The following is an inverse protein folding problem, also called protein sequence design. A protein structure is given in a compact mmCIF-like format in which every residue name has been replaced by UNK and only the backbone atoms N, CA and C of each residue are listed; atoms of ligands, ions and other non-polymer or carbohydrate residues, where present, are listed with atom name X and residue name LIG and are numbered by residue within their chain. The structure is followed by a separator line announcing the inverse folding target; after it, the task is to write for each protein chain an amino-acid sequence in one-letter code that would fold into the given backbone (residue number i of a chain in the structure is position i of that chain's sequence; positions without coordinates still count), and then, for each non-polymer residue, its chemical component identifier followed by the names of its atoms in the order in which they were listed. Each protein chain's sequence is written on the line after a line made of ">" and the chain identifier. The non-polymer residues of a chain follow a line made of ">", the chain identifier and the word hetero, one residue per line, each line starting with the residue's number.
data_IF_050483713792
#
_entry.id   IF_050483713792
#
_cell.length_a   1.000
_cell.length_b   1.000
_cell.length_c   1.000
_cell.angle_alpha   90.00
_cell.angle_beta   90.00
_cell.angle_gamma   90.00
#
_symmetry.space_group_name_H-M   'P 1'
#
loop_
_entity.id
_entity.type
_entity.pdbx_description
1 polymer ?
#
# COMPACT_ATOMS: atom_id res chain seq x y z
N UNK A 1 0.72 30.69 -6.73
CA UNK A 1 -0.41 29.91 -6.11
C UNK A 1 -0.17 29.71 -4.39
N UNK A 2 -1.17 29.71 -3.81
CA UNK A 2 -1.42 29.82 -2.03
C UNK A 2 -1.84 28.19 -2.18
N UNK A 3 -1.31 27.15 -1.50
CA UNK A 3 -2.01 25.90 -1.51
C UNK A 3 -3.29 25.65 -0.69
N UNK A 4 -3.72 24.59 -0.69
CA UNK A 4 -4.91 24.10 -0.27
C UNK A 4 -4.81 24.32 1.29
N UNK A 5 -3.60 23.63 1.40
CA UNK A 5 -3.31 23.76 2.98
C UNK A 5 -3.00 25.11 3.96
N UNK A 6 -2.42 26.01 2.50
CA UNK A 6 -2.01 27.12 3.55
C UNK A 6 -3.83 27.94 3.60
N UNK A 7 -5.04 27.72 3.09
CA UNK A 7 -6.00 28.01 3.25
C UNK A 7 -6.45 27.51 4.63
N UNK A 8 -6.33 26.29 4.75
CA UNK A 8 -6.81 25.23 6.38
C UNK A 8 -5.85 26.10 7.17
N UNK A 9 -4.64 26.57 7.14
CA UNK A 9 -3.91 26.97 8.22
C UNK A 9 -4.29 28.17 8.62
N UNK A 10 -5.40 29.05 7.78
CA UNK A 10 -5.22 30.73 7.82
C UNK A 10 -6.89 30.53 9.02
N UNK A 11 -7.92 29.21 8.12
CA UNK A 11 -8.55 28.97 8.89
C UNK A 11 -8.56 28.29 10.23
N UNK A 12 -7.73 27.40 10.40
CA UNK A 12 -7.89 26.43 11.70
C UNK A 12 -7.43 27.89 12.95
N UNK A 13 -6.50 28.87 12.31
CA UNK A 13 -5.76 29.89 13.34
C UNK A 13 -7.11 31.09 13.65
N UNK A 14 -8.64 31.36 13.25
CA UNK A 14 -9.26 32.12 13.50
C UNK A 14 -10.88 31.52 13.94
N UNK A 15 -11.67 32.32 14.46
CA UNK A 15 -12.63 32.26 15.03
C UNK A 15 -13.89 31.65 13.69
N UNK A 16 -13.72 30.29 13.31
CA UNK A 16 -14.73 30.09 12.17
C UNK A 16 -16.18 30.00 12.64
N UNK A 17 -17.06 30.26 11.52
CA UNK A 17 -18.09 29.93 11.14
C UNK A 17 -18.51 28.38 11.54
N UNK A 18 -19.95 27.83 12.24
CA UNK A 18 -19.86 26.48 12.21
C UNK A 18 -19.52 25.88 10.66
N UNK A 19 -20.46 26.58 9.47
CA UNK A 19 -20.26 25.94 8.36
C UNK A 19 -18.50 26.19 7.64
N UNK A 20 -17.63 26.83 8.29
CA UNK A 20 -16.65 26.61 7.14
C UNK A 20 -15.73 25.79 8.03
N UNK A 21 -15.95 25.38 9.33
CA UNK A 21 -15.45 24.40 10.21
C UNK A 21 -16.01 23.31 9.59
N UNK A 22 -16.80 22.59 9.51
CA UNK A 22 -17.21 21.72 8.48
C UNK A 22 -16.66 21.41 7.26
N UNK A 23 -16.52 22.39 6.49
CA UNK A 23 -16.13 22.31 5.19
C UNK A 23 -14.39 22.17 5.55
N UNK A 24 -13.45 22.64 6.18
CA UNK A 24 -12.38 21.87 6.10
C UNK A 24 -12.10 21.01 7.06
N UNK A 25 -13.17 20.39 7.78
CA UNK A 25 -12.92 19.11 8.26
C UNK A 25 -13.22 17.97 7.22
N UNK A 26 -14.25 18.29 6.32
CA UNK A 26 -14.72 17.44 5.08
C UNK A 26 -13.26 17.58 4.18
N UNK A 27 -12.78 18.67 4.04
CA UNK A 27 -11.49 18.65 3.10
C UNK A 27 -10.55 18.13 3.55
N UNK A 28 -10.43 18.50 5.30
CA UNK A 28 -8.85 17.31 5.72
C UNK A 28 -9.06 15.72 5.53
N UNK A 29 -10.70 15.28 5.75
CA UNK A 29 -10.86 13.72 5.96
C UNK A 29 -10.47 13.34 4.29
N UNK A 30 -10.67 14.08 3.32
CA UNK A 30 -10.44 13.68 1.61
C UNK A 30 -8.73 14.09 1.21
N UNK A 31 -8.44 15.17 1.53
CA UNK A 31 -6.70 15.32 1.88
C UNK A 31 -6.16 14.00 2.37
N UNK A 32 -6.56 13.38 4.12
CA UNK A 32 -5.74 12.23 4.42
C UNK A 32 -6.21 10.62 3.60
N UNK A 33 -7.25 10.67 3.77
CA UNK A 33 -7.71 9.61 2.64
C UNK A 33 -7.47 9.48 1.39
N UNK A 34 -6.76 10.46 0.66
CA UNK A 34 -6.22 10.77 -0.54
C UNK A 34 -4.27 10.41 -0.36
N UNK A 35 -3.98 10.51 0.69
CA UNK A 35 -2.57 10.35 0.82
C UNK A 35 -1.63 9.07 0.44
N UNK A 36 -3.00 8.12 0.41
CA UNK A 36 -2.50 6.57 -0.42
C UNK A 36 -2.36 6.96 -1.87
N UNK A 37 -2.73 7.61 -2.35
CA UNK A 37 -2.12 7.87 -3.81
C UNK A 37 -1.03 8.56 -4.10
N UNK A 38 -0.33 7.54 -4.97
CA UNK A 38 1.01 8.23 -5.24
C UNK A 38 1.10 10.10 -5.09
N UNK A 39 0.38 10.14 -6.44
CA UNK A 39 0.64 11.54 -7.12
C UNK A 39 0.06 12.69 -6.25
N UNK A 40 -0.88 12.18 -5.10
CA UNK A 40 -1.48 13.47 -3.61
C UNK A 40 0.13 13.24 -2.62
N UNK A 41 0.02 12.01 -2.63
CA UNK A 41 1.67 11.73 -1.19
C UNK A 41 2.96 12.88 -2.29
N UNK A 42 3.46 12.65 -3.18
CA UNK A 42 4.24 13.14 -3.92
C UNK A 42 4.21 14.87 -4.09
N UNK A 43 2.98 15.16 -4.65
CA UNK A 43 2.42 16.56 -4.51
C UNK A 43 3.01 17.44 -2.82
N UNK A 44 2.13 16.69 -2.12
CA UNK A 44 1.81 16.85 -0.80
C UNK A 44 3.56 17.24 -0.29
N UNK A 45 4.66 16.22 -0.77
CA UNK A 45 5.65 16.46 -0.11
C UNK A 45 6.59 17.50 -0.45
N UNK A 46 6.24 17.70 -2.13
CA UNK A 46 7.16 18.48 -2.61
C UNK A 46 6.52 20.19 -2.12
N UNK A 47 5.19 19.85 -1.77
CA UNK A 47 5.13 21.05 -1.59
C UNK A 47 5.32 21.77 -0.04
N UNK A 48 4.94 20.71 0.70
CA UNK A 48 5.23 21.11 2.43
C UNK A 48 6.42 20.64 3.25
N UNK A 49 7.77 19.84 2.05
CA UNK A 49 8.71 19.36 2.89
C UNK A 49 9.66 20.39 3.85
N UNK A 50 9.61 21.70 3.01
CA UNK A 50 10.60 22.72 3.97
C UNK A 50 10.00 23.15 5.24
N UNK A 51 8.64 23.27 4.92
CA UNK A 51 7.35 23.26 6.26
C UNK A 51 6.96 22.46 6.93
N UNK A 52 7.29 21.19 6.68
CA UNK A 52 7.00 20.19 7.92
C UNK A 52 7.39 20.06 9.19
N UNK A 53 8.36 21.19 9.53
CA UNK A 53 8.17 21.45 11.25
C UNK A 53 7.39 21.71 11.61
N UNK A 54 7.07 23.20 11.44
CA UNK A 54 6.13 24.04 11.25
C UNK A 54 4.94 23.40 11.37
N UNK A 55 4.23 22.53 10.24
CA UNK A 55 2.69 21.67 10.10
C UNK A 55 3.08 20.63 11.70
N UNK A 56 4.05 19.91 11.47
CA UNK A 56 3.97 19.16 13.39
C UNK A 56 3.82 20.02 14.33
N UNK A 57 4.61 21.29 14.80
CA UNK A 57 3.84 22.45 15.95
C UNK A 57 2.46 22.04 15.86
N UNK A 58 2.16 23.02 14.61
CA UNK A 58 0.54 23.27 14.50
C UNK A 58 -0.63 22.18 14.68
N UNK A 59 0.04 20.62 14.34
CA UNK A 59 -0.95 19.41 14.94
C UNK A 59 -0.68 18.96 16.22
N UNK A 60 0.07 19.87 16.91
CA UNK A 60 -0.10 19.91 18.72
C UNK A 60 -1.54 20.75 18.89
N UNK A 61 -1.79 21.98 18.43
CA UNK A 61 -2.71 22.65 18.85
C UNK A 61 -4.24 21.98 18.09
N UNK A 62 -3.95 21.38 16.80
CA UNK A 62 -5.14 21.28 16.15
C UNK A 62 -5.22 19.38 15.19
N UNK A 63 -5.86 19.16 15.99
CA UNK A 63 -6.10 17.88 15.83
C UNK A 63 -6.39 17.05 14.30
N UNK A 64 -7.07 18.36 13.81
CA UNK A 64 -7.36 17.90 12.19
C UNK A 64 -5.85 18.03 11.40
N UNK A 65 -5.39 19.09 11.51
CA UNK A 65 -3.46 18.30 11.09
C UNK A 65 -3.16 17.61 11.71
N UNK A 66 -3.10 17.35 13.32
CA UNK A 66 -2.90 15.73 13.23
C UNK A 66 -3.26 14.82 12.39
N UNK A 67 -4.15 14.06 11.87
CA UNK A 67 -5.20 13.08 11.32
C UNK A 67 -4.22 13.74 10.44
N UNK A 68 -3.77 14.60 9.34
CA UNK A 68 -3.68 14.26 8.05
C UNK A 68 -1.12 14.09 8.27
N UNK A 69 -1.21 14.85 9.24
CA UNK A 69 0.39 14.50 9.35
C UNK A 69 0.53 12.78 10.03
N UNK A 70 -0.20 12.27 10.46
CA UNK A 70 -0.41 11.19 11.00
C UNK A 70 -0.58 9.66 9.83
N UNK A 71 -1.55 10.40 8.94
CA UNK A 71 -1.43 9.72 7.80
C UNK A 71 -0.39 9.97 6.69
N UNK A 72 0.38 11.16 6.34
CA UNK A 72 1.42 11.19 5.97
C UNK A 72 2.77 10.48 6.31
N UNK A 73 3.03 10.47 7.81
CA UNK A 73 3.77 9.82 8.43
C UNK A 73 4.23 8.15 7.90
N UNK A 74 2.47 7.68 8.09
CA UNK A 74 2.33 6.38 8.06
C UNK A 74 2.68 5.68 6.62
N UNK A 75 3.00 6.61 5.16
CA UNK A 75 2.99 6.49 3.96
C UNK A 75 4.31 6.92 3.57
N UNK A 76 4.97 7.70 4.00
CA UNK A 76 6.15 8.23 3.63
C UNK A 76 7.31 7.56 3.59
N UNK A 77 7.93 6.73 4.57
CA UNK A 77 8.43 5.67 4.31
C UNK A 77 8.70 4.80 2.97
N UNK A 78 7.34 4.33 2.74
CA UNK A 78 7.23 3.41 1.66
C UNK A 78 6.57 4.23 0.74
N UNK A 79 6.66 5.60 0.59
CA UNK A 79 6.90 6.27 -0.88
C UNK A 79 8.45 6.30 -1.07
N UNK A 80 9.35 6.52 -0.40
CA UNK A 80 10.35 6.37 -0.85
C UNK A 80 11.72 5.07 -1.00
N UNK A 81 10.63 4.75 -0.09
CA UNK A 81 11.30 2.45 -0.82
C UNK A 81 11.03 2.48 -2.12
N UNK A 82 9.63 2.57 -2.39
CA UNK A 82 8.91 2.66 -3.79
C UNK A 82 9.79 3.60 -4.80
N UNK A 83 10.01 5.08 -4.27
CA UNK A 83 10.53 5.59 -4.90
C UNK A 83 11.39 5.38 -5.84
N UNK A 84 12.70 4.64 -5.10
CA UNK A 84 14.33 4.36 -5.01
C UNK A 84 13.96 3.15 -5.73
N UNK A 85 13.12 1.85 -5.77
CA UNK A 85 13.24 1.07 -6.76
C UNK A 85 12.27 1.35 -8.39
N UNK A 86 11.75 2.63 -8.28
CA UNK A 86 11.25 2.43 -9.88
C UNK A 86 12.30 3.91 -10.07
N UNK A 87 13.60 4.48 -9.48
CA UNK A 87 14.27 4.75 -10.35
C UNK A 87 15.52 3.62 -10.68
N UNK A 88 15.40 2.33 -9.85
CA UNK A 88 16.35 1.37 -10.43
C UNK A 88 15.47 0.70 -11.38
N UNK A 89 14.82 0.13 -10.82
CA UNK A 89 14.06 -0.67 -11.97
C UNK A 89 13.64 -0.16 -13.63
N UNK A 90 13.79 1.63 -13.51
CA UNK A 90 13.55 2.19 -14.94
C UNK A 90 15.21 2.13 -15.38
N UNK A 91 16.56 1.65 -14.67
CA UNK A 91 18.13 1.43 -15.36
C UNK A 91 17.62 0.00 -16.11
N UNK A 92 17.09 -0.67 -16.10
CA UNK A 92 16.65 -2.20 -16.52
C UNK A 92 15.59 -3.09 -17.48
N UNK A 93 15.68 -3.48 -18.48
CA UNK A 93 15.02 -3.84 -18.98
C UNK A 93 14.28 -5.16 -18.63
N UNK A 94 12.74 -5.27 -17.92
CA UNK A 94 12.53 -6.46 -17.23
C UNK A 94 12.41 -7.73 -18.29
N UNK A 95 12.91 -7.69 -19.67
CA UNK A 95 13.23 -9.33 -20.25
C UNK A 95 14.29 -9.34 -20.25
N UNK A 96 14.57 -10.71 -19.16
CA UNK A 96 16.06 -11.00 -19.03
C UNK A 96 16.80 -11.79 -19.89
N UNK A 97 16.12 -12.35 -21.28
CA UNK A 97 16.97 -12.74 -22.74
C UNK A 97 16.85 -11.39 -24.02
N UNK A 98 17.12 -10.08 -22.86
CA UNK A 98 17.49 -8.71 -23.89
C UNK A 98 18.75 -9.13 -24.19
N UNK A 99 19.31 -8.45 -25.95
CA UNK A 99 20.58 -8.01 -25.90
C UNK A 99 21.03 -7.05 -25.22
N UNK A 100 20.35 -6.38 -25.08
CA UNK A 100 21.18 -5.11 -23.77
C UNK A 100 20.07 -5.06 -22.89
N UNK A 101 20.57 -5.74 -21.69
CA UNK A 101 19.58 -5.09 -20.58
C UNK A 101 19.95 -4.05 -19.46
N UNK A 102 21.24 -3.86 -19.34
CA UNK A 102 21.88 -2.58 -19.32
C UNK A 102 21.65 -1.72 -20.39
N UNK A 103 21.10 -1.16 -20.93
CA UNK A 103 21.16 0.40 -21.87
C UNK A 103 21.88 1.13 -21.14
N UNK A 104 23.34 1.14 -21.33
CA UNK A 104 23.64 2.69 -21.14
C UNK A 104 23.56 3.55 -22.11
N UNK A 105 22.22 3.55 -22.53
CA UNK A 105 21.47 4.43 -22.56
C UNK A 105 20.58 4.84 -21.86
N UNK A 106 21.34 6.40 -20.73
CA UNK A 106 20.82 7.01 -20.22
C UNK A 106 19.90 8.20 -20.71
N UNK A 107 20.26 7.93 -22.12
CA UNK A 107 19.04 8.89 -23.04
C UNK A 107 17.72 7.75 -23.48
N UNK A 108 17.47 6.94 -23.74
CA UNK A 108 16.33 6.43 -23.79
C UNK A 108 15.35 5.82 -22.66
N UNK A 109 13.92 6.63 -23.02
CA UNK A 109 13.22 6.43 -22.08
C UNK A 109 12.49 5.34 -22.06
N UNK A 110 13.21 4.54 -21.29
CA UNK A 110 12.17 3.82 -21.00
C UNK A 110 11.10 3.20 -20.42
N UNK A 111 10.14 2.38 -21.22
CA UNK A 111 8.76 1.86 -21.03
C UNK A 111 8.05 1.58 -19.96
N UNK A 112 7.82 2.10 -18.86
CA UNK A 112 6.57 1.12 -18.21
C UNK A 112 5.24 0.24 -18.80
N UNK A 113 5.59 -0.79 -18.53
CA UNK A 113 3.88 -1.59 -18.11
C UNK A 113 2.99 -1.16 -17.94
N UNK A 114 1.66 -1.26 -18.30
CA UNK A 114 0.67 -0.13 -17.48
C UNK A 114 -0.05 -0.93 -16.36
N UNK A 115 0.81 -2.02 -15.82
CA UNK A 115 0.75 -2.47 -14.45
C UNK A 115 2.26 -1.20 -13.29
N UNK A 116 2.78 -1.21 -14.09
CA UNK A 116 4.12 -0.07 -13.77
C UNK A 116 5.02 -0.96 -12.69
N UNK A 117 4.74 -1.91 -12.60
CA UNK A 117 6.08 -2.33 -11.95
C UNK A 117 7.14 -3.01 -12.72
N UNK A 118 7.27 -2.93 -13.93
CA UNK A 118 8.14 -3.67 -15.24
C UNK A 118 8.19 -2.77 -16.29
N UNK A 119 9.87 -2.55 -16.70
CA UNK A 119 10.02 -1.31 -17.50
C UNK A 119 10.68 -2.08 -18.84
N UNK A 120 11.01 -1.40 -19.79
CA UNK A 120 11.46 -2.47 -21.16
C UNK A 120 12.00 -1.33 -22.02
N UNK A 121 13.19 -1.61 -22.48
CA UNK A 121 14.12 -0.71 -23.63
C UNK A 121 13.10 -0.94 -24.99
N UNK A 122 12.28 -1.87 -25.44
CA UNK A 122 11.72 -1.65 -26.30
C UNK A 122 10.10 -2.34 -26.42
N UNK A 123 9.04 -2.09 -27.19
CA UNK A 123 8.00 -2.84 -27.35
C UNK A 123 8.14 -4.44 -27.77
N UNK A 124 9.20 -4.56 -28.36
CA UNK A 124 9.39 -6.15 -28.87
C UNK A 124 9.83 -6.81 -27.48
N UNK A 125 10.47 -6.02 -26.76
CA UNK A 125 10.96 -6.71 -25.56
C UNK A 125 9.78 -6.52 -24.55
N UNK A 126 8.93 -5.90 -24.11
CA UNK A 126 7.48 -6.17 -24.05
C UNK A 126 6.53 -7.44 -24.24
N UNK A 127 6.47 -7.06 -25.41
CA UNK A 127 5.50 -8.13 -26.20
C UNK A 127 6.46 -10.30 -25.73
N UNK A 128 7.43 -10.36 -26.13
CA UNK A 128 8.77 -11.27 -25.71
C UNK A 128 8.26 -11.31 -24.04
N UNK A 129 8.37 -10.64 -23.29
CA UNK A 129 8.19 -11.13 -22.10
C UNK A 129 6.81 -11.17 -21.32
N UNK A 130 5.80 -10.30 -22.53
CA UNK A 130 4.12 -10.90 -22.10
C UNK A 130 4.01 -11.98 -22.67
N UNK A 131 4.42 -12.56 -23.65
CA UNK A 131 3.95 -14.15 -23.79
C UNK A 131 4.85 -15.15 -23.18
N UNK A 132 6.31 -14.78 -22.47
CA UNK A 132 6.83 -15.75 -21.87
C UNK A 132 6.30 -16.18 -20.43
N UNK A 133 6.17 -14.76 -19.24
CA UNK A 133 5.66 -14.94 -18.14
C UNK A 133 4.76 -13.42 -17.61
N UNK A 134 5.01 -12.51 -17.99
CA UNK A 134 4.72 -11.38 -17.58
C UNK A 134 3.30 -11.13 -17.42
N UNK A 135 2.77 -11.52 -18.33
CA UNK A 135 0.71 -11.63 -18.56
C UNK A 135 0.07 -12.29 -17.29
N UNK A 136 0.70 -13.55 -16.64
CA UNK A 136 0.70 -14.26 -15.99
C UNK A 136 0.26 -13.25 -14.37
N UNK A 137 1.43 -12.00 -14.28
CA UNK A 137 1.53 -11.95 -12.97
C UNK A 137 0.94 -10.14 -13.31
N UNK A 138 0.44 -10.18 -14.05
CA UNK A 138 -0.01 -8.25 -14.80
C UNK A 138 -1.19 -7.78 -14.07
N UNK A 139 -1.05 -7.13 -12.63
CA UNK A 139 -2.14 -6.21 -11.79
C UNK A 139 -2.87 -5.31 -13.35
N UNK A 140 -2.50 -5.04 -14.27
CA UNK A 140 -3.25 -4.12 -15.34
C UNK A 140 -4.26 -5.21 -15.96
N UNK A 141 -4.09 -6.33 -15.82
CA UNK A 141 -5.36 -7.27 -16.64
C UNK A 141 -6.90 -7.01 -15.95
N UNK A 142 -6.34 -6.98 -14.60
CA UNK A 142 -8.02 -6.99 -13.84
C UNK A 142 -8.85 -5.89 -13.78
N UNK A 143 -10.14 -5.89 -14.18
CA UNK A 143 -11.32 -5.20 -14.34
C UNK A 143 -10.99 -4.20 -13.24
N UNK A 144 -10.63 -2.68 -13.62
CA UNK A 144 -10.13 -1.55 -13.05
C UNK A 144 -12.11 -1.36 -12.44
N UNK A 145 -12.37 -1.29 -11.24
CA UNK A 145 -12.89 -0.51 -10.76
C UNK A 145 -12.09 0.90 -10.47
N UNK A 146 -13.14 2.00 -10.75
CA UNK A 146 -12.73 3.37 -10.38
C UNK A 146 -11.97 3.79 -10.84
N UNK A 147 -11.17 4.81 -10.65
CA UNK A 147 -10.51 5.84 -11.54
C UNK A 147 -9.03 5.81 -11.04
N UNK A 148 -8.78 4.93 -10.23
CA UNK A 148 -7.17 5.08 -9.83
C UNK A 148 -6.41 4.54 -10.38
N UNK A 149 -5.14 5.70 -10.83
CA UNK A 149 -4.24 5.39 -11.83
C UNK A 149 -3.50 4.04 -11.72
N UNK A 150 -2.97 3.75 -12.51
CA UNK A 150 -2.14 2.42 -12.26
C UNK A 150 -0.86 2.65 -11.30
N UNK A 151 -0.33 3.28 -11.58
CA UNK A 151 0.70 4.18 -9.91
C UNK A 151 0.58 3.77 -9.06
N UNK A 152 -1.06 4.84 -8.86
CA UNK A 152 -1.57 4.65 -7.52
C UNK A 152 -1.54 3.18 -6.85
N UNK A 153 -2.16 2.16 -7.87
CA UNK A 153 -2.56 1.08 -7.61
C UNK A 153 -1.29 0.37 -7.56
N UNK A 154 -0.22 0.31 -8.02
CA UNK A 154 1.14 -0.15 -7.48
C UNK A 154 1.37 0.19 -6.64
N UNK A 155 1.43 1.94 -6.25
CA UNK A 155 1.84 2.09 -4.52
C UNK A 155 0.59 1.65 -3.57
N UNK A 156 -0.29 1.09 -3.28
CA UNK A 156 -1.35 0.62 -2.76
C UNK A 156 -1.12 -0.84 -2.43
N UNK A 157 -0.42 -1.29 -3.31
CA UNK A 157 -0.01 -2.70 -3.29
C UNK A 157 1.32 -2.77 -2.51
N UNK A 158 2.23 -2.01 -2.66
CA UNK A 158 3.29 -1.87 -2.14
C UNK A 158 3.14 -1.37 -0.69
N UNK A 159 2.52 -0.75 -0.31
CA UNK A 159 1.40 -0.38 1.34
C UNK A 159 1.23 -1.26 2.06
N UNK A 160 0.36 -2.19 1.32
CA UNK A 160 -0.31 -2.89 1.63
C UNK A 160 0.82 -4.15 2.38
N UNK A 161 1.56 -4.18 1.15
CA UNK A 161 3.08 -5.56 1.60
C UNK A 161 3.69 -5.46 2.64
N UNK A 162 4.26 -3.83 3.03
CA UNK A 162 4.71 -3.32 3.55
C UNK A 162 3.94 -3.44 4.80
N UNK A 163 3.23 -3.19 5.04
CA UNK A 163 2.21 -3.30 6.54
C UNK A 163 2.02 -4.53 6.74
N UNK A 164 1.66 -5.47 5.61
CA UNK A 164 1.66 -6.61 6.57
C UNK A 164 2.71 -7.57 6.91
N UNK A 165 3.63 -7.03 6.17
CA UNK A 165 4.73 -7.95 6.63
C UNK A 165 5.63 -7.19 7.83
N UNK A 166 5.29 -5.75 8.28
CA UNK A 166 5.72 -5.21 9.79
C UNK A 166 4.75 -5.49 10.66
N UNK A 167 3.47 -6.01 10.47
CA UNK A 167 2.65 -6.66 11.10
C UNK A 167 1.75 -8.20 11.66
N UNK A 168 2.88 -9.06 10.75
CA UNK A 168 2.18 -10.00 10.27
C UNK A 168 2.25 -11.04 11.86
N UNK A 169 3.02 -10.22 12.83
CA UNK A 169 2.71 -11.71 13.80
C UNK A 169 1.50 -11.21 14.58
N UNK A 170 0.93 -9.62 14.71
CA UNK A 170 -0.37 -9.32 14.80
C UNK A 170 -1.46 -9.43 14.33
N UNK A 171 -1.06 -9.82 12.96
CA UNK A 171 -2.56 -10.20 11.86
C UNK A 171 -2.78 -12.03 12.33
N UNK A 172 -1.72 -12.36 13.00
CA UNK A 172 -1.30 -13.97 13.07
C UNK A 172 -2.20 -14.02 14.66
N UNK A 173 -1.72 -13.07 15.02
CA UNK A 173 -2.14 -13.42 17.12
C UNK A 173 -4.11 -12.88 16.89
N UNK A 174 -4.09 -11.72 16.12
CA UNK A 174 -5.72 -11.52 15.67
C UNK A 174 -6.47 -12.65 15.01
N UNK A 175 -6.33 -13.66 14.08
CA UNK A 175 -6.74 -14.23 13.32
C UNK A 175 -6.44 -15.71 14.08
N UNK A 176 -5.77 -15.54 14.83
CA UNK A 176 -5.82 -16.89 16.09
C UNK A 176 -6.73 -16.83 17.45
N UNK A 177 -7.09 -15.64 17.51
CA UNK A 177 -7.87 -15.80 18.77
C UNK A 177 -9.69 -15.29 17.80
N UNK A 178 -9.65 -15.27 16.83
CA UNK A 178 -11.04 -15.47 15.97
C UNK A 178 -11.27 -17.08 15.57
N UNK A 179 -10.56 -17.53 15.17
CA UNK A 179 -10.43 -18.81 15.19
C UNK A 179 -9.46 -20.15 15.64
N UNK A 180 -9.39 -20.27 16.59
CA UNK A 180 -8.28 -20.99 17.49
C UNK A 180 -7.79 -22.20 16.77
N UNK A 181 -8.74 -22.76 16.17
CA UNK A 181 -8.76 -24.14 15.83
C UNK A 181 -8.13 -24.03 14.09
N UNK A 182 -8.30 -22.65 13.60
CA UNK A 182 -8.25 -22.70 12.49
C UNK A 182 -8.93 -23.39 11.45
N UNK A 183 -10.37 -23.41 11.32
CA UNK A 183 -11.50 -24.40 11.16
C UNK A 183 -12.30 -23.58 9.79
N UNK A 184 -12.26 -22.03 9.59
CA UNK A 184 -12.36 -21.36 8.43
C UNK A 184 -11.37 -20.91 7.37
N UNK A 185 -11.81 -20.55 6.27
CA UNK A 185 -11.10 -19.75 5.43
C UNK A 185 -10.91 -18.16 5.88
N UNK A 186 -9.72 -17.76 5.95
CA UNK A 186 -9.28 -15.91 6.51
C UNK A 186 -9.45 -15.25 5.44
N UNK A 187 -10.27 -13.83 5.14
CA UNK A 187 -9.94 -12.66 4.78
C UNK A 187 -9.50 -11.69 5.70
N UNK A 188 -8.47 -10.86 5.15
CA UNK A 188 -7.11 -10.11 5.74
C UNK A 188 -7.80 -8.83 5.02
N UNK A 189 -8.37 -7.91 5.88
CA UNK A 189 -8.54 -6.55 5.21
C UNK A 189 -7.52 -5.20 5.51
N UNK A 190 -6.81 -4.89 4.97
CA UNK A 190 -6.14 -3.78 5.42
C UNK A 190 -6.68 -2.55 4.74
N UNK A 191 -7.01 -1.51 5.65
CA UNK A 191 -8.10 -0.66 5.77
C UNK A 191 -6.86 0.84 5.65
N UNK A 192 -6.70 1.07 4.74
CA UNK A 192 -5.29 2.46 4.18
C UNK A 192 -6.43 3.96 4.24
N UNK A 193 -8.01 3.64 4.89
CA UNK A 193 -8.70 4.91 4.76
C UNK A 193 -8.48 5.66 6.20
N UNK A 194 -8.07 5.04 7.48
CA UNK A 194 -7.69 6.17 8.48
C UNK A 194 -6.43 6.62 8.16
N UNK A 195 -6.09 7.28 9.57
CA UNK A 195 -4.89 8.03 9.57
C UNK A 195 -3.78 6.77 10.09
N UNK A 196 -3.62 5.93 10.83
CA UNK A 196 -3.12 5.06 10.93
C UNK A 196 -3.79 3.69 10.01
N UNK A 197 -3.05 2.94 9.05
CA UNK A 197 -3.06 1.94 8.10
C UNK A 197 -3.64 0.75 9.93
N UNK A 198 -4.62 0.20 9.30
CA UNK A 198 -5.04 -1.69 10.21
C UNK A 198 -5.37 -2.01 9.83
N UNK A 199 -5.82 -2.96 10.12
CA UNK A 199 -6.30 -4.52 9.78
C UNK A 199 -7.46 -5.25 10.42
N UNK A 200 -8.28 -5.83 9.96
CA UNK A 200 -9.49 -6.23 10.17
C UNK A 200 -9.75 -8.01 9.68
N UNK A 201 -10.02 -9.36 10.39
CA UNK A 201 -9.71 -10.16 9.98
C UNK A 201 -11.29 -10.87 9.85
N UNK A 202 -11.51 -11.76 8.81
CA UNK A 202 -12.73 -11.68 7.77
C UNK A 202 -13.17 -13.38 8.21
N UNK A 203 -13.81 -14.52 8.53
CA UNK A 203 -14.21 -15.48 8.73
C UNK A 203 -14.95 -16.01 7.50
N UNK A 204 -14.75 -16.49 6.40
CA UNK A 204 -15.52 -16.95 5.32
C UNK A 204 -15.67 -18.27 5.66
N UNK A 205 -16.43 -19.43 5.09
CA UNK A 205 -16.85 -20.53 5.41
C UNK A 205 -15.76 -21.33 5.62
N UNK A 206 -16.37 -22.17 6.28
CA UNK A 206 -15.77 -23.68 6.91
C UNK A 206 -14.67 -24.23 5.58
N UNK A 207 -13.75 -24.30 6.28
CA UNK A 207 -12.69 -24.78 5.76
C UNK A 207 -12.82 -26.51 5.41
N UNK A 208 -12.67 -27.47 4.29
CA UNK A 208 -12.17 -28.44 4.46
C UNK A 208 -11.14 -29.18 5.43
N UNK A 209 -11.63 -30.43 5.89
CA UNK A 209 -10.64 -30.86 7.25
C UNK A 209 -9.33 -31.28 6.48
N UNK A 210 -9.36 -31.68 4.92
CA UNK A 210 -8.39 -32.02 4.02
C UNK A 210 -6.95 -31.05 3.92
N UNK A 211 -7.07 -29.74 4.02
CA UNK A 211 -6.34 -28.73 3.54
C UNK A 211 -6.12 -28.34 4.88
N UNK A 212 -4.61 -28.47 5.09
CA UNK A 212 -3.60 -28.12 5.97
C UNK A 212 -3.13 -26.76 5.99
N UNK A 213 -3.28 -26.44 4.22
CA UNK A 213 -2.38 -24.75 4.26
C UNK A 213 -3.21 -23.87 4.77
N UNK A 214 -2.85 -23.29 5.45
CA UNK A 214 -3.86 -21.56 6.10
C UNK A 214 -3.27 -20.39 4.65
N UNK A 215 -4.20 -20.84 3.88
CA UNK A 215 -4.40 -20.01 2.87
C UNK A 215 -5.07 -18.23 3.45
N UNK A 216 -4.54 -17.20 2.57
CA UNK A 216 -5.57 -16.25 3.46
C UNK A 216 -5.78 -15.19 1.97
N UNK A 217 -6.58 -14.60 1.96
CA UNK A 217 -6.94 -13.93 0.97
C UNK A 217 -6.71 -12.27 1.65
N UNK A 218 -5.77 -11.60 0.84
CA UNK A 218 -5.20 -10.19 1.48
C UNK A 218 -6.36 -9.36 0.19
N UNK A 219 -7.10 -8.14 1.33
CA UNK A 219 -7.84 -7.20 0.35
C UNK A 219 -7.10 -5.75 1.28
N UNK A 220 -7.27 -4.69 0.12
CA UNK A 220 -6.83 -3.67 0.04
C UNK A 220 -7.75 -2.71 -0.30
N UNK A 221 -8.28 -2.32 0.57
CA UNK A 221 -9.46 -0.89 1.32
C UNK A 221 -8.93 0.41 1.54
N UNK A 222 -9.88 1.01 0.58
CA UNK A 222 -9.15 2.48 0.31
C UNK A 222 -10.63 3.42 -0.65
N UNK A 223 -10.45 4.97 -0.32
CA UNK A 223 -11.36 5.59 -1.51
C UNK A 223 -10.92 6.43 -2.24
N UNK A 224 -11.50 5.84 -3.15
CA UNK A 224 -11.59 6.42 -4.81
C UNK A 224 -12.96 7.51 -4.97
N UNK A 225 -12.70 8.92 -5.45
CA UNK A 225 -13.76 9.51 -5.33
C UNK A 225 -14.82 9.68 -4.93
N UNK A 226 -14.82 8.85 -3.39
CA UNK A 226 -15.97 9.12 -1.89
C UNK A 226 -16.36 7.30 -1.86
N UNK A 227 -15.53 6.38 -3.31
CA UNK A 227 -16.33 5.39 -3.07
C UNK A 227 -15.70 4.01 -2.55
N UNK A 228 -15.59 3.24 -1.75
CA UNK A 228 -14.81 2.31 -1.19
C UNK A 228 -14.61 1.15 -2.07
N UNK A 229 -13.34 1.25 -2.57
CA UNK A 229 -12.38 0.33 -3.38
C UNK A 229 -11.99 -0.91 -2.67
N UNK A 230 -11.68 -2.00 -3.31
CA UNK A 230 -11.09 -3.11 -2.66
C UNK A 230 -10.50 -3.64 -3.78
N UNK A 231 -9.24 -4.63 -3.29
CA UNK A 231 -8.48 -5.13 -3.83
C UNK A 231 -8.08 -6.10 -4.04
N UNK A 232 -7.99 -7.66 -4.19
CA UNK A 232 -7.75 -8.74 -3.57
C UNK A 232 -6.40 -9.25 -4.41
N UNK A 233 -5.53 -9.98 -3.51
CA UNK A 233 -4.67 -10.53 -3.83
C UNK A 233 -4.48 -11.33 -2.80
N UNK A 234 -4.23 -13.15 -3.44
CA UNK A 234 -3.78 -14.30 -2.71
C UNK A 234 -2.92 -14.45 -2.11
N UNK A 235 -2.38 -14.46 -0.65
CA UNK A 235 -1.20 -14.78 -0.15
C UNK A 235 -1.07 -15.94 1.05
N UNK A 236 0.11 -16.85 0.52
CA UNK A 236 0.00 -17.46 1.25
C UNK A 236 0.37 -17.25 2.86
N UNK A 237 0.18 -17.46 3.95
CA UNK A 237 0.99 -16.99 5.27
C UNK A 237 1.98 -18.08 5.07
N UNK A 238 3.36 -17.90 5.80
CA UNK A 238 4.27 -18.43 5.75
C UNK A 238 3.80 -19.80 7.11
N UNK A 239 3.45 -20.35 6.31
CA UNK A 239 3.08 -21.95 7.64
C UNK A 239 4.44 -21.69 8.65
N UNK A 240 4.07 -21.75 9.85
CA UNK A 240 5.18 -21.73 11.03
C UNK A 240 5.93 -23.19 10.46
N UNK A 241 6.91 -23.30 10.24
CA UNK A 241 8.24 -23.84 9.42
C UNK A 241 7.84 -24.88 10.84
N UNK A 242 7.73 -25.84 10.64
CA UNK A 242 7.41 -26.77 12.10
C UNK A 242 8.42 -27.04 12.76
N UNK A 243 9.70 -26.38 12.49
CA UNK A 243 11.12 -26.27 13.43
C UNK A 243 11.25 -25.79 14.77
N UNK A 244 10.22 -25.34 15.26
CA UNK A 244 10.34 -24.75 16.32
C UNK A 244 9.69 -25.98 17.47
N UNK A 245 9.24 -27.36 17.09
CA UNK A 245 8.29 -27.96 18.29
C UNK A 245 8.95 -29.23 18.10
N UNK A 246 10.02 -29.20 17.27
CA UNK A 246 10.74 -30.54 17.59
C UNK A 246 12.03 -30.39 18.88
N UNK A 247 12.37 -29.56 19.43
CA UNK A 247 13.72 -29.04 20.24
C UNK A 247 13.37 -29.27 21.76
N UNK A 248 11.76 -28.76 22.05
CA UNK A 248 10.91 -29.10 23.40
C UNK A 248 11.20 -30.47 23.99
N UNK A 249 11.08 -31.32 22.72
CA UNK A 249 10.75 -32.76 23.08
C UNK A 249 11.96 -33.72 23.59
N UNK A 250 13.41 -33.65 23.31
CA UNK A 250 14.63 -34.29 23.73
C UNK A 250 15.28 -33.79 24.90
N UNK A 251 15.07 -32.54 25.53
CA UNK A 251 15.56 -32.43 26.66
C UNK A 251 14.44 -33.05 28.02
N UNK A 252 13.18 -33.20 28.06
CA UNK A 252 12.78 -34.28 28.88
C UNK A 252 13.09 -36.10 28.80
N UNK A 253 14.21 -36.33 28.24
CA UNK A 253 14.70 -37.30 27.54
C UNK A 253 15.89 -37.75 28.08
N UNK A 254 16.68 -37.11 29.19
CA UNK A 254 17.85 -37.42 28.84
C UNK A 254 18.32 -37.05 30.72
#
# INVERSE_FOLDING_TARGET
>A
MEGVFTIILRVVGGELSSALAEAVTRLTRTLRQSLVFWRVLDSFRRRHDSEMSRLRRLAQDHPIIADVLTAYDARIEQFHIVEKEVVERKRRCAHDECPSPESDNTNERMRACACRSVWYCSVDCQRQHWTSEHHEKCVSGHKKRGQTASRDIHFIVELVLDYWKKNERRILDDALAIDPLRTHQLEVYIDLRPAVIDHTIRLMGQRPCEDTAWATELFAVWLDHGYTNVSCGVFEMPGEHEEAVQDEIEDEAS
#
